data_IF_289997184973
#
_entry.id   IF_289997184973
#
_cell.length_a   1.000
_cell.length_b   1.000
_cell.length_c   1.000
_cell.angle_alpha   90.00
_cell.angle_beta   90.00
_cell.angle_gamma   90.00
#
_symmetry.space_group_name_H-M   'P 1'
#
loop_
_entity.id
_entity.type
_entity.pdbx_description
1 polymer ?
#
# COMPACT_ATOMS: atom_id res chain seq x y z
N UNK A 1 -23.57 -17.14 -2.57
CA UNK A 1 -22.46 -16.24 -1.82
C UNK A 1 -22.19 -15.96 -3.17
N UNK A 2 -21.80 -14.71 -4.04
CA UNK A 2 -21.35 -14.15 -5.49
C UNK A 2 -19.92 -13.65 -4.58
N UNK A 3 -18.86 -14.17 -4.91
CA UNK A 3 -17.99 -13.21 -4.40
C UNK A 3 -17.56 -12.43 -6.17
N UNK A 4 -17.76 -11.35 -6.07
CA UNK A 4 -17.41 -10.45 -7.27
C UNK A 4 -16.01 -9.62 -7.11
N UNK A 5 -15.16 -10.50 -7.64
CA UNK A 5 -13.22 -10.31 -7.44
C UNK A 5 -12.90 -9.30 -8.50
N UNK A 6 -12.71 -7.93 -8.26
CA UNK A 6 -11.86 -7.40 -9.00
C UNK A 6 -10.26 -7.41 -8.83
N UNK A 7 -10.25 -8.08 -9.93
CA UNK A 7 -8.50 -8.42 -9.90
C UNK A 7 -7.74 -7.56 -11.08
N UNK A 8 -7.08 -6.92 -11.34
CA UNK A 8 -5.89 -6.30 -11.89
C UNK A 8 -5.04 -5.98 -11.56
N UNK A 9 -3.74 -5.58 -12.69
CA UNK A 9 -2.55 -5.40 -12.10
C UNK A 9 -2.43 -4.01 -12.00
N UNK A 10 -2.47 -3.45 -10.44
CA UNK A 10 -3.51 -2.86 -9.97
C UNK A 10 -2.38 -1.12 -9.84
N UNK A 11 -1.64 -0.95 -10.78
CA UNK A 11 -1.10 0.64 -10.88
C UNK A 11 -1.88 1.17 -11.03
N UNK A 12 -3.07 1.22 -10.86
CA UNK A 12 -4.39 1.33 -10.87
C UNK A 12 -5.08 2.85 -11.29
N UNK A 13 -4.84 2.94 -12.48
CA UNK A 13 -5.31 4.35 -13.24
C UNK A 13 -6.89 4.10 -13.55
N UNK A 14 -7.29 5.22 -12.55
CA UNK A 14 -8.67 5.36 -13.62
C UNK A 14 -8.44 5.46 -14.85
N UNK A 15 -8.57 4.32 -15.53
CA UNK A 15 -8.31 4.37 -17.14
C UNK A 15 -9.41 3.75 -17.88
N UNK A 16 -10.34 4.38 -18.92
CA UNK A 16 -11.02 3.63 -19.57
C UNK A 16 -10.68 2.31 -20.21
N UNK A 17 -9.65 2.36 -20.72
CA UNK A 17 -8.86 1.33 -21.18
C UNK A 17 -8.41 0.16 -20.01
N UNK A 18 -8.59 0.37 -18.74
CA UNK A 18 -8.53 -0.68 -17.53
C UNK A 18 -9.46 -1.64 -17.26
N UNK A 19 -10.50 -0.51 -17.12
CA UNK A 19 -11.88 -1.22 -16.84
C UNK A 19 -12.63 -1.94 -18.03
N UNK A 20 -12.18 -1.74 -19.69
CA UNK A 20 -12.30 -2.52 -20.44
C UNK A 20 -11.35 -3.44 -20.57
N UNK A 21 -10.16 -3.56 -20.46
CA UNK A 21 -9.03 -5.25 -20.18
C UNK A 21 -10.21 -5.87 -18.84
N UNK A 22 -10.24 -5.19 -17.79
CA UNK A 22 -11.09 -6.05 -16.77
C UNK A 22 -12.02 -6.90 -17.20
N UNK A 23 -12.86 -6.89 -18.12
CA UNK A 23 -14.08 -7.07 -18.42
C UNK A 23 -13.98 -8.19 -20.46
N UNK A 24 -12.93 -8.08 -20.33
CA UNK A 24 -12.39 -8.98 -21.23
C UNK A 24 -12.05 -10.05 -20.85
N UNK A 25 -11.51 -9.98 -19.59
CA UNK A 25 -10.89 -11.16 -18.62
C UNK A 25 -11.83 -11.73 -18.12
N UNK A 26 -13.02 -10.92 -17.39
CA UNK A 26 -14.43 -11.64 -16.52
C UNK A 26 -15.70 -11.25 -17.20
N UNK A 27 -16.04 -12.43 -17.81
CA UNK A 27 -17.03 -12.17 -18.77
C UNK A 27 -18.27 -11.78 -17.81
N UNK A 28 -19.56 -10.92 -17.56
CA UNK A 28 -20.07 -10.42 -16.80
C UNK A 28 -20.00 -9.88 -15.76
N UNK A 29 -18.76 -9.18 -15.89
CA UNK A 29 -18.37 -7.89 -14.74
C UNK A 29 -18.86 -6.92 -15.34
N UNK A 30 -19.22 -6.06 -14.09
CA UNK A 30 -19.78 -5.10 -13.90
C UNK A 30 -18.89 -3.68 -13.76
N UNK A 31 -19.18 -2.55 -14.29
CA UNK A 31 -17.77 -1.86 -14.16
C UNK A 31 -18.30 -0.29 -13.97
N UNK A 32 -17.54 -0.22 -13.43
CA UNK A 32 -17.97 1.46 -12.33
C UNK A 32 -17.11 2.38 -12.30
N UNK A 33 -16.72 3.21 -12.69
CA UNK A 33 -15.67 4.63 -12.80
C UNK A 33 -15.69 4.61 -11.22
N UNK A 34 -16.79 5.12 -10.86
CA UNK A 34 -17.10 5.97 -9.69
C UNK A 34 -17.22 4.42 -8.25
N UNK A 35 -16.25 4.20 -7.60
CA UNK A 35 -16.17 3.00 -6.50
C UNK A 35 -17.26 2.99 -5.91
N UNK A 36 -17.79 4.39 -5.83
CA UNK A 36 -19.20 4.73 -4.57
C UNK A 36 -20.18 3.73 -4.79
N UNK A 37 -20.37 3.76 -6.46
CA UNK A 37 -21.72 3.07 -6.95
C UNK A 37 -21.30 1.64 -6.74
N UNK A 38 -20.57 0.77 -6.81
CA UNK A 38 -19.85 -0.39 -6.29
C UNK A 38 -20.32 -0.74 -5.03
N UNK A 39 -19.60 0.26 -4.01
CA UNK A 39 -20.17 -0.07 -2.87
C UNK A 39 -21.37 0.17 -1.93
N UNK A 40 -22.34 0.91 -2.95
CA UNK A 40 -23.77 0.96 -2.67
C UNK A 40 -24.70 -0.53 -2.66
N UNK A 41 -23.71 -1.41 -4.27
CA UNK A 41 -24.11 -2.67 -4.18
C UNK A 41 -24.35 -3.33 -2.42
N UNK A 42 -25.78 -4.22 -2.68
CA UNK A 42 -26.26 -4.41 -1.39
C UNK A 42 -25.62 -6.12 -2.05
N UNK A 43 -25.42 -6.09 -2.98
CA UNK A 43 -25.51 -7.87 -3.32
C UNK A 43 -23.69 -8.27 -3.24
N UNK A 44 -22.96 -7.02 -2.85
CA UNK A 44 -21.58 -7.41 -2.54
C UNK A 44 -21.26 -7.64 -1.29
N UNK A 45 -21.07 -8.82 -0.48
CA UNK A 45 -20.23 -8.77 0.81
C UNK A 45 -19.35 -8.57 1.27
N UNK A 46 -18.11 -8.29 0.34
CA UNK A 46 -16.87 -7.96 0.65
C UNK A 46 -16.09 -7.29 -0.71
N UNK A 47 -14.90 -6.33 -0.45
CA UNK A 47 -14.22 -5.66 -1.40
C UNK A 47 -12.91 -5.98 -1.29
N UNK A 48 -12.12 -5.50 -2.40
CA UNK A 48 -10.38 -5.82 -2.63
C UNK A 48 -9.96 -4.46 -3.05
N UNK A 49 -9.21 -3.71 -2.41
CA UNK A 49 -8.72 -2.28 -2.91
C UNK A 49 -7.78 -2.79 -3.21
N UNK A 50 -6.97 -2.45 -4.22
CA UNK A 50 -5.36 -2.12 -4.65
C UNK A 50 -5.30 -0.86 -5.55
N UNK A 51 -6.12 0.19 -5.12
CA UNK A 51 -5.76 1.80 -5.33
C UNK A 51 -4.33 1.97 -5.20
N UNK A 52 -3.75 3.34 -5.85
CA UNK A 52 -2.83 3.97 -5.04
C UNK A 52 -2.59 4.27 -3.15
N UNK A 53 -2.24 4.13 -2.53
CA UNK A 53 -1.84 4.06 -1.14
C UNK A 53 -2.61 5.03 -0.75
N UNK A 54 -2.64 6.55 -0.85
CA UNK A 54 -3.25 7.88 -0.90
C UNK A 54 -5.10 7.27 -0.52
N UNK A 55 -5.28 6.69 -1.64
CA UNK A 55 -7.12 6.28 -1.59
C UNK A 55 -7.33 4.49 -0.70
N UNK A 56 -6.62 4.22 0.33
CA UNK A 56 -6.97 3.08 0.79
C UNK A 56 -7.61 3.42 2.16
N UNK A 57 -7.44 3.97 3.00
CA UNK A 57 -7.92 4.34 4.19
C UNK A 57 -9.25 4.98 3.73
N UNK A 58 -9.51 5.65 2.54
CA UNK A 58 -10.90 6.63 2.01
C UNK A 58 -11.67 5.36 1.62
N UNK A 59 -11.61 4.76 0.72
CA UNK A 59 -12.31 3.83 0.14
C UNK A 59 -12.53 2.40 1.20
N UNK A 60 -11.74 1.76 2.18
CA UNK A 60 -11.55 1.18 2.46
C UNK A 60 -12.94 1.42 4.24
N UNK A 61 -12.33 2.76 4.43
CA UNK A 61 -13.65 3.41 5.57
C UNK A 61 -14.78 3.04 5.07
N UNK A 62 -14.93 3.79 4.02
CA UNK A 62 -16.51 3.62 2.89
C UNK A 62 -17.48 2.69 3.26
N UNK A 63 -16.12 1.51 2.63
CA UNK A 63 -16.56 0.01 2.59
C UNK A 63 -17.15 -0.44 4.06
N UNK A 64 -16.13 -0.25 4.74
CA UNK A 64 -16.96 -0.90 6.32
C UNK A 64 -18.06 -0.41 6.79
N UNK A 65 -18.08 1.06 6.85
CA UNK A 65 -19.46 1.86 7.02
C UNK A 65 -20.54 0.96 6.60
N UNK A 66 -20.45 0.79 5.17
CA UNK A 66 -21.71 -0.28 4.29
C UNK A 66 -21.09 -1.49 4.13
N UNK A 67 -21.19 -1.82 5.55
CA UNK A 67 -20.95 -3.70 6.35
C UNK A 67 -20.33 -4.17 5.20
N UNK A 68 -19.15 -3.85 4.58
CA UNK A 68 -18.34 -4.85 3.34
C UNK A 68 -16.86 -5.64 4.16
N UNK A 69 -16.99 -6.41 3.84
CA UNK A 69 -15.33 -7.25 4.37
C UNK A 69 -14.51 -6.36 3.40
N UNK A 70 -13.65 -6.30 3.97
CA UNK A 70 -12.26 -5.71 3.41
C UNK A 70 -10.55 -6.48 3.12
N UNK A 71 -10.70 -6.68 1.82
CA UNK A 71 -9.00 -7.15 1.37
C UNK A 71 -8.26 -5.87 0.53
N UNK A 72 -7.68 -5.35 1.91
CA UNK A 72 -6.60 -3.88 0.96
C UNK A 72 -5.63 -3.93 0.65
N UNK A 73 -4.96 -3.81 -0.28
CA UNK A 73 -3.64 -4.13 -0.87
C UNK A 73 -2.57 -3.31 0.40
N UNK A 74 -1.19 -3.68 0.43
CA UNK A 74 -0.17 -2.91 1.07
C UNK A 74 0.37 -1.97 0.54
N UNK A 75 0.61 -0.45 0.99
CA UNK A 75 1.25 -0.68 2.30
C UNK A 75 -0.69 -0.21 2.83
N UNK A 76 -1.24 -0.38 3.96
CA UNK A 76 -2.43 -0.24 4.35
C UNK A 76 -2.74 0.95 4.51
N UNK A 77 -2.56 1.83 4.69
CA UNK A 77 -2.48 3.45 4.56
C UNK A 77 -1.40 4.29 4.48
N UNK A 78 -2.01 5.15 4.20
CA UNK A 78 -0.53 6.32 3.61
C UNK A 78 0.00 7.05 5.34
N UNK A 79 -0.44 7.34 6.01
CA UNK A 79 -0.35 7.65 7.30
C UNK A 79 -0.86 6.26 8.56
N UNK A 80 0.16 6.97 9.87
CA UNK A 80 -0.23 5.82 11.48
C UNK A 80 -1.54 6.65 11.68
N UNK A 81 -1.82 7.62 11.52
CA UNK A 81 -3.34 8.07 11.85
C UNK A 81 -4.66 7.31 11.14
N UNK A 82 -4.37 6.98 9.87
CA UNK A 82 -5.80 6.84 8.93
C UNK A 82 -5.13 5.01 9.67
N UNK A 83 -4.41 4.27 9.51
CA UNK A 83 -4.52 3.25 10.52
C UNK A 83 -4.91 2.85 11.47
N UNK A 84 -4.67 3.80 12.70
CA UNK A 84 -5.50 3.67 13.91
C UNK A 84 -6.90 3.84 13.33
N UNK A 85 -7.98 4.55 13.13
CA UNK A 85 -9.21 5.20 12.11
C UNK A 85 -9.55 4.08 11.99
N UNK A 86 -8.83 3.19 10.81
CA UNK A 86 -8.93 2.16 10.09
C UNK A 86 -9.19 0.44 11.37
N UNK A 87 -8.15 0.77 12.23
CA UNK A 87 -8.24 -0.78 13.07
C UNK A 87 -9.49 -0.36 14.09
N UNK A 88 -9.57 0.71 14.34
CA UNK A 88 -10.81 1.51 15.60
C UNK A 88 -12.16 0.89 14.80
N UNK A 89 -12.78 1.58 13.39
CA UNK A 89 -13.56 1.07 12.40
C UNK A 89 -14.08 -0.31 12.34
N UNK A 90 -12.86 -0.98 11.54
CA UNK A 90 -13.05 -2.44 11.52
C UNK A 90 -13.19 -2.86 12.85
N UNK A 91 -12.82 -2.71 13.76
CA UNK A 91 -13.51 -3.37 15.22
C UNK A 91 -15.10 -2.84 15.70
N UNK A 92 -15.36 -1.79 15.48
CA UNK A 92 -16.42 -1.44 15.74
C UNK A 92 -17.80 -1.91 15.24
N UNK A 93 -17.23 -2.03 13.85
CA UNK A 93 -17.84 -2.58 12.65
C UNK A 93 -18.29 -4.38 12.83
N UNK A 94 -17.49 -4.49 13.27
CA UNK A 94 -16.95 -6.66 13.20
C UNK A 94 -16.75 -6.81 12.09
N UNK A 95 -15.75 -5.98 11.25
CA UNK A 95 -15.40 -6.35 9.71
C UNK A 95 -14.28 -7.07 9.75
N UNK A 96 -14.52 -8.13 9.19
CA UNK A 96 -13.30 -9.13 8.51
C UNK A 96 -12.50 -7.94 7.90
N UNK A 97 -11.38 -7.85 8.26
CA UNK A 97 -9.93 -6.84 7.49
C UNK A 97 -8.47 -8.42 7.36
N UNK A 98 -8.27 -8.01 5.87
CA UNK A 98 -7.37 -8.72 5.55
C UNK A 98 -6.25 -8.07 5.02
N UNK A 99 -5.04 -7.73 5.37
CA UNK A 99 -4.07 -7.18 4.54
C UNK A 99 -3.19 -7.54 3.49
N UNK A 100 -2.84 -7.08 2.32
CA UNK A 100 -2.13 -7.71 1.17
C UNK A 100 -0.82 -7.83 1.03
N UNK A 101 -0.22 -8.39 2.51
CA UNK A 101 0.66 -9.56 2.42
C UNK A 101 0.59 -10.69 2.08
N UNK A 102 0.64 -10.23 0.36
CA UNK A 102 0.72 -11.74 -0.18
C UNK A 102 2.24 -12.53 0.28
N UNK A 103 3.34 -12.31 0.46
CA UNK A 103 4.30 -13.13 0.82
C UNK A 103 4.39 -13.95 1.83
N UNK A 104 3.12 -13.79 2.48
CA UNK A 104 2.92 -14.62 4.05
C UNK A 104 1.95 -16.03 3.61
N UNK A 105 1.63 -15.45 1.81
CA UNK A 105 0.86 -16.65 1.53
C UNK A 105 2.06 -17.85 0.85
N UNK A 106 3.25 -17.49 0.08
CA UNK A 106 4.07 -17.84 -0.53
C UNK A 106 4.72 -19.04 0.34
N UNK A 107 4.70 -20.39 0.65
CA UNK A 107 5.50 -21.38 0.71
C UNK A 107 6.84 -21.50 1.47
N UNK A 108 7.82 -20.69 0.65
CA UNK A 108 9.02 -20.61 0.91
C UNK A 108 9.48 -19.42 2.22
N UNK A 109 8.70 -18.35 2.10
CA UNK A 109 8.43 -17.32 3.06
C UNK A 109 8.03 -17.90 4.39
N UNK A 110 7.21 -18.46 4.22
CA UNK A 110 6.36 -19.33 5.07
C UNK A 110 7.29 -20.78 5.96
N UNK A 111 7.81 -21.46 5.19
CA UNK A 111 8.85 -22.25 5.65
C UNK A 111 10.24 -21.25 6.66
N UNK A 112 11.01 -20.48 5.99
CA UNK A 112 12.05 -19.77 6.37
C UNK A 112 11.53 -19.56 8.18
N UNK A 113 10.23 -18.80 7.92
CA UNK A 113 9.76 -18.05 9.13
C UNK A 113 9.87 -19.38 10.25
N UNK A 114 8.88 -20.48 9.92
CA UNK A 114 8.90 -21.78 10.83
C UNK A 114 10.36 -22.18 11.26
N UNK A 115 11.16 -22.26 10.35
CA UNK A 115 12.24 -22.30 11.04
C UNK A 115 13.02 -22.01 11.70
N UNK A 116 12.88 -20.20 11.63
CA UNK A 116 13.70 -19.42 12.50
C UNK A 116 12.59 -19.54 13.92
N UNK A 117 11.14 -19.46 13.95
CA UNK A 117 10.82 -19.52 15.11
C UNK A 117 10.47 -21.09 15.46
N UNK A 118 11.11 -21.58 15.10
CA UNK A 118 11.22 -23.17 15.76
C UNK A 118 13.00 -23.37 16.31
N UNK A 119 13.45 -22.49 16.25
CA UNK A 119 15.17 -22.00 17.14
C UNK A 119 16.34 -22.81 15.98
N UNK A 120 15.69 -23.43 14.89
CA UNK A 120 16.81 -23.81 13.98
C UNK A 120 18.21 -22.78 13.62
N UNK A 121 18.04 -21.86 13.89
CA UNK A 121 19.06 -20.68 13.85
C UNK A 121 19.69 -20.32 15.13
N UNK A 122 19.28 -20.88 16.42
CA UNK A 122 19.06 -20.71 17.84
C UNK A 122 18.82 -18.96 17.90
N UNK A 123 19.69 -18.63 18.93
CA UNK A 123 19.08 -17.26 19.60
C UNK A 123 19.19 -15.93 18.76
N UNK A 124 18.24 -15.45 17.50
CA UNK A 124 18.29 -14.64 17.23
C UNK A 124 18.69 -13.33 17.88
N UNK A 125 19.82 -12.23 16.96
CA UNK A 125 20.43 -11.32 17.94
C UNK A 125 20.09 -10.12 16.81
N UNK A 126 20.12 -10.59 15.43
CA UNK A 126 19.84 -9.31 14.70
C UNK A 126 19.24 -9.75 13.10
N UNK A 127 18.74 -8.70 12.59
CA UNK A 127 17.98 -9.30 11.23
C UNK A 127 18.93 -7.86 10.26
N UNK A 128 18.49 -8.32 9.01
CA UNK A 128 18.97 -7.46 8.12
C UNK A 128 18.46 -7.64 6.80
N UNK A 129 17.50 -6.52 6.43
CA UNK A 129 16.63 -6.55 5.42
C UNK A 129 16.91 -5.72 4.07
N UNK A 130 17.28 -6.15 3.16
CA UNK A 130 17.66 -4.91 2.32
C UNK A 130 16.84 -4.94 1.11
N UNK A 131 16.47 -3.36 0.98
CA UNK A 131 15.57 -2.74 0.28
C UNK A 131 16.18 -2.12 -1.15
N UNK A 132 15.49 -1.57 -2.01
CA UNK A 132 15.74 -0.75 -2.99
C UNK A 132 16.03 0.55 -2.81
N UNK A 133 16.93 1.28 -2.96
CA UNK A 133 17.00 3.04 -3.01
C UNK A 133 15.27 3.53 -3.80
N UNK A 134 16.01 4.91 -3.57
CA UNK A 134 14.34 5.49 -4.25
C UNK A 134 15.08 5.48 -5.49
N UNK A 135 14.16 6.46 -6.64
CA UNK A 135 14.59 6.73 -7.73
C UNK A 135 14.66 8.27 -7.81
N UNK A 136 15.55 8.40 -8.56
CA UNK A 136 16.01 9.81 -9.08
C UNK A 136 15.24 10.09 -9.97
N UNK A 137 14.61 11.63 -9.66
CA UNK A 137 13.57 12.37 -10.64
C UNK A 137 13.65 13.26 -10.49
N UNK A 138 13.84 15.24 -11.38
CA UNK A 138 13.95 15.78 -11.16
C UNK A 138 13.69 17.01 -12.41
N UNK A 139 12.81 17.91 -12.24
CA UNK A 139 12.42 18.62 -13.64
C UNK A 139 11.29 18.41 -14.42
N UNK A 140 10.04 17.24 -13.99
CA UNK A 140 9.45 16.86 -14.76
C UNK A 140 8.30 18.17 -15.49
N UNK A 141 7.98 17.50 -16.45
CA UNK A 141 7.25 18.97 -16.99
C UNK A 141 5.49 18.25 -17.07
N UNK A 142 5.24 19.85 -16.91
CA UNK A 142 3.62 20.24 -16.28
C UNK A 142 2.77 19.99 -17.95
N UNK A 143 2.07 18.60 -18.29
CA UNK A 143 1.46 18.54 -19.31
C UNK A 143 0.13 18.56 -19.06
N UNK A 144 -0.38 18.58 -20.60
CA UNK A 144 -1.74 18.23 -20.62
C UNK A 144 -2.61 16.86 -19.45
N UNK A 145 -3.60 16.61 -19.03
CA UNK A 145 -3.51 15.16 -18.75
C UNK A 145 -4.47 15.01 -19.92
N UNK A 146 -4.32 13.30 -19.95
CA UNK A 146 -4.91 12.67 -21.56
C UNK A 146 -6.39 12.20 -21.07
N UNK A 147 -7.51 12.74 -22.47
CA UNK A 147 -8.44 12.64 -22.26
C UNK A 147 -9.51 11.82 -21.73
N UNK A 148 -8.77 10.00 -21.66
CA UNK A 148 -9.15 9.12 -21.25
C UNK A 148 -8.68 9.11 -19.16
N UNK A 149 -8.24 9.36 -19.02
CA UNK A 149 -7.73 9.55 -17.48
C UNK A 149 -8.22 10.29 -16.63
N UNK A 150 -8.65 9.77 -15.75
CA UNK A 150 -9.52 10.84 -14.34
C UNK A 150 -9.00 11.29 -13.76
N UNK A 151 -7.86 12.40 -13.85
CA UNK A 151 -7.03 13.02 -13.48
C UNK A 151 -7.58 13.41 -11.58
N UNK A 152 -8.44 13.69 -11.50
CA UNK A 152 -9.55 14.38 -10.24
C UNK A 152 -9.74 13.21 -9.41
N UNK A 153 -10.28 12.12 -10.01
CA UNK A 153 -10.24 10.83 -9.24
C UNK A 153 -9.07 10.01 -8.65
N UNK A 154 -8.08 10.24 -9.55
CA UNK A 154 -6.82 9.46 -9.19
C UNK A 154 -6.80 10.69 -7.96
N UNK A 155 -6.70 12.10 -7.92
CA UNK A 155 -5.52 12.45 -6.96
C UNK A 155 -6.86 12.31 -5.89
N UNK A 156 -8.00 12.30 -5.91
CA UNK A 156 -8.92 12.41 -4.94
C UNK A 156 -8.35 12.67 -3.43
N UNK A 157 -8.02 12.65 -2.42
CA UNK A 157 -7.84 12.85 -0.80
C UNK A 157 -6.74 13.51 -1.05
N UNK A 158 -6.19 13.62 -1.94
CA UNK A 158 -4.65 14.56 -1.93
C UNK A 158 -4.68 15.62 -2.96
N UNK A 159 -3.39 16.22 -1.95
CA UNK A 159 -3.73 18.07 -2.56
C UNK A 159 -4.19 18.21 -4.19
N UNK A 160 -4.49 19.20 -4.85
CA UNK A 160 -4.73 19.69 -5.49
C UNK A 160 -3.47 20.12 -6.72
N UNK A 161 -3.03 19.46 -7.55
CA UNK A 161 -1.90 19.90 -8.60
C UNK A 161 -1.78 19.90 -9.86
N UNK A 162 -1.39 19.92 -10.80
CA UNK A 162 -1.20 20.06 -11.97
C UNK A 162 -0.70 18.92 -12.23
N UNK A 163 -0.67 18.08 -13.75
CA UNK A 163 -0.70 16.91 -13.81
C UNK A 163 0.73 16.81 -14.12
N UNK A 164 1.57 15.69 -14.17
CA UNK A 164 2.67 15.48 -14.44
C UNK A 164 2.83 14.05 -14.36
N UNK A 165 3.02 13.37 -15.58
CA UNK A 165 2.90 11.92 -15.98
C UNK A 165 3.63 11.28 -15.00
N UNK A 166 4.69 11.44 -14.39
CA UNK A 166 5.73 10.78 -13.16
C UNK A 166 5.11 10.58 -11.75
N UNK A 167 3.53 11.42 -12.02
CA UNK A 167 2.69 11.43 -10.63
C UNK A 167 1.91 10.45 -10.06
N UNK A 168 1.33 9.82 -11.65
CA UNK A 168 0.84 8.61 -11.35
C UNK A 168 1.08 7.19 -12.10
N UNK A 169 0.79 6.05 -11.99
CA UNK A 169 1.10 5.07 -12.53
C UNK A 169 2.22 4.61 -11.23
N UNK A 170 3.24 3.63 -11.72
CA UNK A 170 3.89 3.09 -11.00
C UNK A 170 4.92 3.87 -10.07
N UNK A 171 5.41 5.20 -10.86
CA UNK A 171 6.32 6.63 -10.13
C UNK A 171 5.15 7.13 -9.14
N UNK A 172 3.82 7.02 -8.76
CA UNK A 172 3.26 7.65 -7.39
C UNK A 172 4.47 7.38 -6.33
N UNK A 173 4.53 6.39 -6.55
CA UNK A 173 5.41 5.87 -5.10
C UNK A 173 6.13 6.47 -4.34
N UNK A 174 6.82 7.66 -5.41
CA UNK A 174 7.70 8.38 -5.05
C UNK A 174 7.65 10.02 -4.50
N UNK A 175 6.48 10.22 -4.56
CA UNK A 175 5.90 11.52 -4.03
C UNK A 175 5.25 10.99 -2.61
N UNK A 176 5.55 11.90 -1.73
CA UNK A 176 4.96 11.87 0.03
C UNK A 176 3.18 12.02 -0.56
N UNK A 177 2.72 12.85 -0.52
CA UNK A 177 1.30 13.62 -1.55
C UNK A 177 0.49 11.89 -1.43
N UNK A 178 1.32 10.80 -2.12
CA UNK A 178 0.89 9.50 -2.81
C UNK A 178 1.19 8.42 -1.96
N UNK A 179 2.07 8.04 -1.37
CA UNK A 179 2.98 7.04 -0.84
C UNK A 179 4.07 7.52 0.02
N UNK A 180 4.98 6.44 0.63
CA UNK A 180 6.25 6.20 1.33
C UNK A 180 7.50 5.97 0.35
N UNK A 181 7.75 6.28 -0.38
CA UNK A 181 8.80 5.64 -1.62
C UNK A 181 8.64 4.29 -1.58
N UNK A 182 10.15 3.48 -1.35
CA UNK A 182 10.24 2.25 -1.10
C UNK A 182 10.78 1.60 -0.07
N UNK A 183 10.51 2.55 0.99
CA UNK A 183 10.34 2.26 2.49
C UNK A 183 8.84 1.61 2.79
N UNK A 184 7.66 2.20 2.37
CA UNK A 184 6.36 1.85 2.35
C UNK A 184 6.14 0.69 1.05
N UNK A 185 6.55 0.31 0.31
CA UNK A 185 6.61 -0.61 -1.56
C UNK A 185 7.15 -1.65 -0.48
N UNK A 186 8.36 -1.87 -0.95
CA UNK A 186 9.10 -2.64 -0.32
C UNK A 186 9.45 -3.28 0.84
N UNK A 187 9.59 -2.54 1.39
CA UNK A 187 9.59 -2.10 3.20
C UNK A 187 8.55 -3.09 3.63
N UNK A 188 7.23 -2.86 3.50
CA UNK A 188 6.30 -3.44 3.76
C UNK A 188 6.18 -5.14 3.80
N UNK A 189 6.92 -5.28 2.90
CA UNK A 189 7.13 -6.94 2.27
C UNK A 189 7.88 -7.49 3.62
N UNK A 190 9.40 -6.28 3.36
CA UNK A 190 10.33 -7.40 3.63
C UNK A 190 10.41 -7.37 5.72
N UNK A 191 9.87 -5.88 6.12
CA UNK A 191 9.98 -6.31 7.39
C UNK A 191 8.82 -6.62 8.15
N UNK A 192 7.56 -6.84 7.31
CA UNK A 192 6.62 -8.14 7.34
C UNK A 192 6.89 -9.45 7.84
N UNK A 193 7.75 -9.91 7.15
CA UNK A 193 8.17 -11.14 6.94
C UNK A 193 9.10 -11.15 8.13
N UNK A 194 10.10 -10.31 8.13
CA UNK A 194 11.34 -10.34 9.41
C UNK A 194 9.94 -10.47 11.00
N UNK A 195 9.05 -9.45 10.53
CA UNK A 195 8.20 -9.35 12.15
C UNK A 195 7.82 -10.62 12.41
N UNK A 196 7.10 -11.40 10.91
CA UNK A 196 6.51 -12.76 11.23
C UNK A 196 7.69 -13.81 11.61
N UNK A 197 8.80 -13.34 11.47
CA UNK A 197 9.76 -14.67 11.61
C UNK A 197 10.46 -14.34 12.76
N UNK A 198 10.45 -13.32 13.35
CA UNK A 198 10.68 -13.08 14.81
C UNK A 198 9.69 -13.15 16.19
N UNK A 199 8.45 -13.69 15.62
CA UNK A 199 6.91 -13.82 16.29
C UNK A 199 6.63 -13.16 16.79
N UNK A 200 6.92 -11.27 15.99
CA UNK A 200 6.28 -10.29 17.14
C UNK A 200 4.97 -9.44 16.33
N UNK A 201 4.26 -10.43 15.83
CA UNK A 201 3.13 -10.12 15.49
C UNK A 201 2.41 -9.41 15.79
N UNK A 202 2.46 -9.29 17.08
CA UNK A 202 1.16 -8.59 18.16
C UNK A 202 2.12 -7.48 18.97
N UNK A 203 3.38 -7.18 18.54
CA UNK A 203 4.03 -5.98 18.86
C UNK A 203 4.55 -5.17 17.98
N UNK A 204 5.55 -4.65 18.06
CA UNK A 204 6.77 -3.76 17.22
C UNK A 204 7.86 -3.16 18.06
N UNK A 205 8.87 -2.27 17.39
CA UNK A 205 9.86 -2.21 17.99
C UNK A 205 9.84 -0.76 19.06
N UNK A 206 10.36 -0.91 20.14
CA UNK A 206 10.64 -0.01 20.94
C UNK A 206 11.38 1.42 21.19
N UNK A 207 11.89 1.63 19.86
CA UNK A 207 13.26 2.66 19.35
C UNK A 207 13.19 2.20 17.81
N UNK A 208 12.86 3.59 16.58
CA UNK A 208 13.23 3.44 15.90
C UNK A 208 14.73 4.44 15.57
N UNK A 209 15.53 4.80 15.10
CA UNK A 209 16.60 5.02 14.44
C UNK A 209 16.59 5.24 12.79
N UNK A 210 16.91 5.96 12.43
CA UNK A 210 16.89 6.50 10.51
C UNK A 210 17.84 7.69 10.65
N UNK A 211 18.61 7.23 9.19
CA UNK A 211 18.99 8.07 8.24
C UNK A 211 19.15 7.94 6.89
N UNK A 212 19.08 8.90 6.18
CA UNK A 212 18.36 8.87 4.70
C UNK A 212 18.70 9.92 4.09
N UNK A 213 19.24 9.85 2.75
CA UNK A 213 19.56 10.82 1.41
C UNK A 213 18.35 11.14 0.71
N UNK A 214 18.11 12.86 1.26
CA UNK A 214 17.21 13.34 0.64
C UNK A 214 16.91 13.85 -0.47
N UNK A 215 15.75 13.70 -1.27
CA UNK A 215 16.35 14.73 -3.07
C UNK A 215 16.37 15.95 -2.22
N UNK A 216 16.80 16.58 -3.61
CA UNK A 216 17.19 18.33 -3.59
C UNK A 216 15.63 18.92 -3.24
N UNK A 217 15.42 19.58 -2.70
CA UNK A 217 14.72 20.36 -2.33
C UNK A 217 13.57 21.06 -3.59
N UNK A 218 12.42 21.10 -4.12
CA UNK A 218 11.93 21.53 -4.82
C UNK A 218 10.53 22.24 -4.54
N UNK A 219 10.17 23.76 -4.48
CA UNK A 219 9.37 24.64 -4.50
C UNK A 219 8.29 24.04 -5.18
N UNK A 220 8.74 24.16 -6.67
CA UNK A 220 7.56 24.07 -7.65
C UNK A 220 6.80 22.32 -7.99
N UNK A 221 7.56 21.69 -6.53
CA UNK A 221 7.17 20.02 -6.76
C UNK A 221 7.08 19.46 -7.81
N UNK A 222 8.24 19.54 -8.77
CA UNK A 222 8.51 18.56 -10.16
C UNK A 222 9.47 17.87 -9.88
N UNK A 223 9.89 17.28 -9.00
CA UNK A 223 10.72 16.41 -8.33
C UNK A 223 10.23 15.04 -7.65
N UNK A 224 10.76 14.33 -7.24
CA UNK A 224 10.80 13.16 -6.51
C UNK A 224 11.24 13.29 -5.26
N UNK A 225 10.60 13.54 -3.63
CA UNK A 225 10.17 13.38 -2.55
C UNK A 225 11.20 12.54 -1.77
N UNK A 226 10.81 11.32 -2.08
CA UNK A 226 11.19 10.23 -1.42
C UNK A 226 12.83 9.86 -1.29
N UNK A 227 13.13 9.48 -0.13
CA UNK A 227 14.89 9.27 0.12
C UNK A 227 15.39 8.41 -0.90
N UNK A 228 16.55 9.10 -1.25
CA UNK A 228 17.30 7.87 -2.10
C UNK A 228 17.74 7.08 -2.21
N UNK A 229 18.97 6.88 -0.88
CA UNK A 229 19.60 6.02 0.29
C UNK A 229 18.85 5.94 1.51
N UNK A 230 18.32 5.33 2.55
CA UNK A 230 18.32 5.32 3.68
C UNK A 230 18.38 3.98 4.40
N UNK A 231 19.02 4.26 5.91
CA UNK A 231 19.12 3.02 6.59
C UNK A 231 17.81 2.95 8.18
N UNK A 232 16.72 2.39 8.15
CA UNK A 232 16.74 2.24 9.66
C UNK A 232 16.48 0.86 10.12
N UNK A 233 16.91 0.97 11.79
CA UNK A 233 17.44 0.69 12.44
C UNK A 233 15.98 0.16 13.75
N UNK A 234 15.42 -0.64 13.96
CA UNK A 234 14.50 -1.12 14.57
C UNK A 234 14.63 -1.80 15.84
N UNK A 235 14.84 -1.22 17.11
CA UNK A 235 14.95 -2.11 17.99
C UNK A 235 13.91 -2.60 18.93
N UNK A 236 13.75 -3.99 18.88
CA UNK A 236 12.66 -5.00 19.64
C UNK A 236 12.94 -4.54 21.41
N UNK A 237 11.68 -5.03 22.14
CA UNK A 237 12.01 -5.17 23.83
C UNK A 237 12.46 -6.51 23.94
N UNK A 238 12.82 -7.19 23.64
CA UNK A 238 13.84 -8.23 23.23
C UNK A 238 15.48 -8.43 23.28
N UNK A 239 15.78 -6.83 23.01
CA UNK A 239 16.80 -6.50 22.49
C UNK A 239 17.13 -7.15 20.99
N UNK A 240 16.23 -7.68 20.10
CA UNK A 240 16.86 -8.05 18.73
C UNK A 240 16.53 -6.97 18.15
N UNK A 241 17.62 -6.19 17.01
CA UNK A 241 18.04 -4.99 16.11
C UNK A 241 17.21 -5.80 14.70
N UNK A 242 16.35 -5.29 14.16
CA UNK A 242 16.04 -4.94 12.54
C UNK A 242 16.63 -4.14 11.65
#
# INVERSE_FOLDING_TARGET
RRHTRLQGDWSSDVCSSDLQEASEVFDGCQKYVDFRYLLDRTDIDAVVIGTPDHWHSVIAGMAIRKGKDVYCEKPMTLTIGEGQQLVKLAKDNGTVWQTGSQQRSDARFRLACELVRNGRLGQIKKVTAHLPGGSRGTNFQVTDCPNDFLFDMWLGPAPETPYIRERTHGSFRHWFDYSGGMMTDWGAHHLDISQWGLGMDKSGPVKIKSKGVAQPADAEKRSFEAFLEYEVTYTYANGVEL
#
